data_IF_249132131115
#
_entry.id   IF_249132131115
#
_cell.length_a   1.000
_cell.length_b   1.000
_cell.length_c   1.000
_cell.angle_alpha   90.00
_cell.angle_beta   90.00
_cell.angle_gamma   90.00
#
_symmetry.space_group_name_H-M   'P 1'
#
loop_
_entity.id
_entity.type
_entity.pdbx_description
1 polymer ?
#
# COMPACT_ATOMS: atom_id res chain seq x y z
N UNK A 1 -37.85 31.78 16.80
CA UNK A 1 -36.67 31.66 16.48
C UNK A 1 -36.20 30.04 15.77
N UNK A 2 -36.44 30.11 14.53
CA UNK A 2 -36.19 28.78 13.85
C UNK A 2 -34.58 28.07 13.37
N UNK A 3 -34.48 27.00 14.40
CA UNK A 3 -33.11 26.76 14.02
C UNK A 3 -32.96 26.05 12.93
N UNK A 4 -32.79 26.52 11.77
CA UNK A 4 -32.30 26.13 10.91
C UNK A 4 -31.37 24.73 10.70
N UNK A 5 -31.82 23.55 11.16
CA UNK A 5 -30.61 22.24 11.10
C UNK A 5 -30.34 22.85 9.45
N UNK A 6 -28.89 22.90 9.46
CA UNK A 6 -28.17 22.92 7.97
C UNK A 6 -27.92 21.32 7.50
N UNK A 7 -28.83 21.26 7.00
CA UNK A 7 -28.74 19.53 6.41
C UNK A 7 -27.67 19.47 5.60
N UNK A 8 -26.28 18.88 6.31
CA UNK A 8 -25.31 18.42 5.74
C UNK A 8 -25.92 17.05 4.73
N UNK A 9 -25.86 16.67 3.51
CA UNK A 9 -25.89 15.78 3.00
C UNK A 9 -24.54 14.92 2.88
N UNK A 10 -24.73 14.10 2.73
CA UNK A 10 -23.58 13.19 2.55
C UNK A 10 -23.26 12.60 1.36
N UNK A 11 -22.63 12.46 0.91
CA UNK A 11 -22.74 11.67 -0.42
C UNK A 11 -21.89 10.61 -0.12
N UNK A 12 -22.31 9.34 -0.49
CA UNK A 12 -21.48 8.30 -0.41
C UNK A 12 -20.85 7.41 -1.91
N UNK A 13 -19.62 7.02 -1.59
CA UNK A 13 -19.00 6.14 -2.76
C UNK A 13 -17.86 4.98 -2.38
N UNK A 14 -18.06 4.19 -3.17
CA UNK A 14 -16.91 2.69 -3.23
C UNK A 14 -16.18 3.22 -4.28
N UNK A 15 -15.05 2.51 -4.05
CA UNK A 15 -13.82 2.69 -4.67
C UNK A 15 -12.99 1.40 -4.62
N UNK A 16 -12.65 0.72 -5.61
CA UNK A 16 -12.52 -0.32 -6.23
C UNK A 16 -10.78 -0.32 -6.03
N UNK A 17 -9.77 -0.89 -5.33
CA UNK A 17 -8.21 -0.77 -5.56
C UNK A 17 -8.04 -1.10 -6.98
N UNK A 18 -6.94 -0.56 -7.26
CA UNK A 18 -6.41 -1.31 -8.49
C UNK A 18 -5.32 -2.23 -7.81
N UNK A 19 -5.60 -3.48 -8.92
CA UNK A 19 -4.35 -4.76 -8.88
C UNK A 19 -2.56 -4.39 -9.48
N UNK A 20 -2.59 -2.83 -8.36
CA UNK A 20 -0.68 -2.14 -9.24
C UNK A 20 -0.91 -1.53 -7.49
N UNK A 21 0.88 -1.54 -7.80
CA UNK A 21 1.63 -1.32 -6.53
C UNK A 21 0.94 0.33 -6.19
N UNK A 22 0.70 0.30 -4.98
CA UNK A 22 0.25 2.12 -4.45
C UNK A 22 1.66 2.70 -4.37
N UNK A 23 2.52 1.81 -3.57
CA UNK A 23 3.47 2.28 -3.16
C UNK A 23 4.88 1.80 -3.23
N UNK A 24 6.17 2.06 -3.79
CA UNK A 24 7.49 1.27 -4.24
C UNK A 24 8.63 2.20 -3.26
N UNK A 25 9.71 1.28 -3.32
CA UNK A 25 11.28 1.47 -3.15
C UNK A 25 11.80 0.78 -3.49
N UNK A 26 12.93 1.16 -4.12
CA UNK A 26 14.39 0.78 -4.44
C UNK A 26 16.10 1.38 -3.48
N UNK A 27 16.34 -0.05 -3.16
CA UNK A 27 17.37 0.30 -2.03
C UNK A 27 18.54 -0.41 -2.52
N UNK A 28 20.12 -0.10 -3.15
CA UNK A 28 21.16 -0.95 -3.35
C UNK A 28 22.36 -0.77 -2.10
N UNK A 29 22.53 -1.80 -1.69
CA UNK A 29 23.01 -2.25 -0.75
C UNK A 29 24.70 -3.00 -1.07
N UNK A 30 25.48 -2.57 -2.16
CA UNK A 30 26.59 -2.73 -2.61
C UNK A 30 26.99 -4.33 -3.77
N UNK A 31 26.31 -5.15 -3.27
CA UNK A 31 26.49 -6.17 -3.88
C UNK A 31 24.98 -7.06 -4.05
N UNK A 32 23.97 -6.40 -3.36
CA UNK A 32 22.64 -6.78 -3.51
C UNK A 32 21.48 -5.44 -3.93
N UNK A 33 20.52 -5.57 -4.46
CA UNK A 33 19.47 -4.10 -4.66
C UNK A 33 18.43 -5.05 -4.69
N UNK A 34 18.11 -3.82 -3.40
CA UNK A 34 16.48 -4.58 -2.87
C UNK A 34 15.17 -3.61 -3.29
N UNK A 35 14.36 -4.28 -3.87
CA UNK A 35 13.62 -3.38 -4.64
C UNK A 35 12.12 -4.06 -3.28
N UNK A 36 11.31 -3.34 -3.44
CA UNK A 36 10.29 -3.10 -2.73
C UNK A 36 8.78 -2.33 -2.92
N UNK A 37 7.80 -3.29 -2.81
CA UNK A 37 6.14 -2.70 -3.35
C UNK A 37 5.48 -3.67 -3.22
N UNK A 38 4.59 -2.12 -2.38
CA UNK A 38 3.21 -2.19 -1.43
C UNK A 38 2.26 -2.07 -2.56
N UNK A 39 1.31 -3.50 -2.55
CA UNK A 39 -0.07 -3.76 -3.05
C UNK A 39 -1.42 -3.84 -2.04
N UNK A 40 -2.23 -2.45 -2.64
CA UNK A 40 -3.59 -2.65 -1.38
C UNK A 40 -4.96 -3.42 -2.87
N UNK A 41 -5.48 -4.42 -2.13
CA UNK A 41 -6.99 -5.56 -2.78
C UNK A 41 -8.00 -4.79 -2.06
N UNK A 42 -8.82 -4.53 -2.54
CA UNK A 42 -10.54 -4.25 -2.29
C UNK A 42 -10.91 -3.16 -2.06
N UNK A 43 -12.50 -2.67 -1.53
CA UNK A 43 -13.36 -1.99 -1.49
C UNK A 43 -12.97 -1.17 -0.44
N UNK A 44 -12.97 0.19 -0.81
CA UNK A 44 -12.64 1.21 0.23
C UNK A 44 -14.23 2.22 0.08
N UNK A 45 -14.55 2.68 1.04
CA UNK A 45 -16.04 3.64 1.09
C UNK A 45 -15.34 4.90 1.61
N UNK A 46 -15.99 5.85 0.65
CA UNK A 46 -15.64 7.39 0.85
C UNK A 46 -17.11 8.15 1.08
N UNK A 47 -16.74 8.57 2.22
CA UNK A 47 -18.07 9.41 2.52
C UNK A 47 -17.45 10.93 2.81
N UNK A 48 -18.51 12.01 1.67
CA UNK A 48 -18.00 12.92 1.90
C UNK A 48 -19.12 13.95 2.49
N UNK A 49 -18.53 14.59 3.67
CA UNK A 49 -20.06 15.57 3.70
C UNK A 49 -19.71 16.74 3.24
N UNK A 50 -21.08 17.06 2.01
CA UNK A 50 -20.91 18.22 1.10
C UNK A 50 -21.52 19.20 1.74
N UNK A 51 -21.04 20.53 1.31
CA UNK A 51 -21.61 21.83 1.42
C UNK A 51 -23.25 21.73 0.48
N UNK A 52 -24.16 22.71 0.93
CA UNK A 52 -25.32 23.10 -0.26
C UNK A 52 -25.13 22.92 -1.69
N UNK A 53 -24.11 23.87 -1.80
CA UNK A 53 -23.93 24.04 -3.61
C UNK A 53 -22.82 23.43 -4.33
N UNK A 54 -22.12 22.06 -3.63
CA UNK A 54 -21.21 21.20 -4.51
C UNK A 54 -21.84 20.49 -5.34
N UNK A 55 -21.49 20.59 -6.42
CA UNK A 55 -21.81 19.57 -7.66
C UNK A 55 -21.61 18.37 -7.59
N UNK A 56 -21.87 17.17 -7.60
CA UNK A 56 -21.30 15.61 -7.32
C UNK A 56 -20.58 15.68 -8.23
N UNK A 57 -19.92 16.11 -8.97
CA UNK A 57 -18.68 16.00 -10.09
C UNK A 57 -17.34 16.78 -9.34
N UNK A 58 -17.85 17.91 -8.12
CA UNK A 58 -16.77 18.48 -7.32
C UNK A 58 -16.57 17.77 -6.62
N UNK A 59 -17.72 17.47 -5.57
CA UNK A 59 -17.90 16.28 -4.62
C UNK A 59 -16.82 14.94 -5.15
N UNK A 60 -17.08 14.24 -5.92
CA UNK A 60 -16.20 12.98 -6.82
C UNK A 60 -14.75 13.04 -7.31
N UNK A 61 -14.90 14.52 -7.67
CA UNK A 61 -13.12 15.22 -7.79
C UNK A 61 -12.00 15.31 -6.71
N UNK A 62 -13.33 15.80 -5.52
CA UNK A 62 -12.23 15.87 -4.47
C UNK A 62 -11.98 14.79 -3.49
N UNK A 63 -12.85 13.80 -3.73
CA UNK A 63 -13.28 12.32 -2.64
C UNK A 63 -12.16 11.23 -3.37
N UNK A 64 -11.91 11.23 -4.76
CA UNK A 64 -10.83 10.89 -5.27
C UNK A 64 -9.80 11.44 -5.36
N UNK A 65 -9.34 12.71 -5.11
CA UNK A 65 -7.92 13.18 -4.34
C UNK A 65 -7.66 12.73 -2.77
N UNK A 66 -8.60 12.62 -2.06
CA UNK A 66 -8.06 11.93 -0.54
C UNK A 66 -7.78 10.42 -0.78
N UNK A 67 -8.87 9.83 -1.59
CA UNK A 67 -7.86 8.38 -1.90
C UNK A 67 -6.64 8.15 -2.46
N UNK A 68 -6.08 9.18 -2.78
CA UNK A 68 -4.61 8.76 -3.20
C UNK A 68 -3.81 8.85 -2.11
N UNK A 69 -4.09 9.77 -0.90
CA UNK A 69 -3.67 10.13 0.05
C UNK A 69 -3.27 8.64 0.80
N UNK A 70 -3.89 7.24 0.43
CA UNK A 70 -3.89 5.89 1.50
C UNK A 70 -2.39 5.53 1.06
N UNK A 71 -1.61 5.57 0.36
CA UNK A 71 -0.30 5.59 -0.10
C UNK A 71 0.71 6.47 0.99
N UNK A 72 0.12 7.80 1.09
CA UNK A 72 1.05 8.96 1.91
C UNK A 72 1.78 8.13 3.11
N UNK A 73 3.13 8.37 3.27
CA UNK A 73 3.74 7.73 4.32
C UNK A 73 3.96 6.82 5.01
N UNK A 74 3.53 5.93 3.57
CA UNK A 74 4.32 4.25 4.43
C UNK A 74 5.80 4.24 4.52
N UNK A 75 6.15 3.12 5.30
CA UNK A 75 7.39 2.79 5.51
C UNK A 75 7.24 1.45 5.62
N UNK A 76 7.95 0.62 5.75
CA UNK A 76 8.56 -0.57 5.67
C UNK A 76 9.57 -0.87 6.24
N UNK A 77 10.04 -2.09 7.45
CA UNK A 77 11.16 -2.14 8.16
C UNK A 77 10.59 -3.78 8.46
N UNK A 78 12.14 -4.45 8.82
CA UNK A 78 12.28 -5.90 9.22
C UNK A 78 12.17 -6.87 8.20
N UNK A 79 12.74 -6.03 7.34
CA UNK A 79 12.95 -6.80 5.66
C UNK A 79 12.96 -7.91 5.55
N UNK A 80 14.07 -8.58 6.21
CA UNK A 80 14.73 -9.38 6.21
C UNK A 80 14.21 -10.47 7.47
N UNK A 81 13.45 -10.55 7.70
CA UNK A 81 12.44 -11.45 8.97
C UNK A 81 11.74 -12.30 8.76
N UNK A 82 11.10 -12.40 9.51
CA UNK A 82 9.97 -13.35 9.38
C UNK A 82 8.60 -12.73 9.63
N UNK A 83 8.91 -11.55 9.95
CA UNK A 83 7.50 -10.60 10.15
C UNK A 83 7.82 -9.06 9.63
N UNK A 84 7.79 -8.37 8.44
CA UNK A 84 7.92 -7.41 7.89
C UNK A 84 6.62 -6.35 8.29
N UNK A 85 7.20 -5.27 9.18
CA UNK A 85 6.65 -4.48 9.87
C UNK A 85 6.19 -3.36 8.50
N UNK A 86 4.38 -2.92 8.32
CA UNK A 86 4.33 -1.84 7.26
C UNK A 86 3.27 -0.79 8.60
N UNK A 87 4.06 0.21 8.01
CA UNK A 87 3.80 1.42 9.02
C UNK A 87 3.06 2.51 7.72
N UNK A 88 1.90 3.32 8.63
CA UNK A 88 1.58 4.55 7.02
C UNK A 88 1.45 5.77 8.20
N UNK A 89 1.66 6.81 7.89
CA UNK A 89 1.80 7.98 8.67
C UNK A 89 -0.11 8.72 8.62
N UNK A 90 -0.76 7.80 7.55
CA UNK A 90 -2.30 7.88 7.47
C UNK A 90 -3.07 6.98 9.01
N UNK A 91 -1.82 6.40 9.41
CA UNK A 91 -2.80 5.71 10.67
C UNK A 91 -3.14 4.30 10.19
N UNK A 92 -3.17 3.77 9.31
CA UNK A 92 -3.45 2.17 8.72
C UNK A 92 -2.61 1.53 9.67
N UNK A 93 -3.61 0.21 9.90
CA UNK A 93 -3.17 -1.11 10.70
C UNK A 93 -2.56 -2.18 10.07
N UNK A 94 -1.55 -2.55 9.49
CA UNK A 94 -1.40 -3.67 8.65
C UNK A 94 -1.24 -5.11 9.78
N UNK A 95 -1.99 -6.11 9.35
CA UNK A 95 -1.55 -7.45 10.10
C UNK A 95 -1.12 -8.35 9.15
N UNK A 96 -0.47 -9.12 9.20
CA UNK A 96 0.60 -9.86 8.35
C UNK A 96 0.33 -11.19 8.97
N UNK A 97 -0.69 -11.84 7.80
CA UNK A 97 -0.98 -13.64 7.69
C UNK A 97 -0.06 -14.60 7.28
N UNK A 98 0.79 -14.00 6.44
CA UNK A 98 1.07 -15.00 5.39
C UNK A 98 2.41 -14.17 5.15
N UNK A 99 3.58 -15.55 4.94
CA UNK A 99 4.97 -14.64 4.04
C UNK A 99 5.29 -16.37 3.17
N UNK A 100 5.60 -15.95 1.89
CA UNK A 100 5.60 -17.10 1.07
C UNK A 100 6.98 -16.51 -0.42
N UNK A 101 7.95 -17.29 0.31
CA UNK A 101 9.04 -17.05 -1.10
C UNK A 101 8.06 -17.58 -2.54
N UNK A 102 8.38 -16.84 -3.27
CA UNK A 102 8.03 -17.09 -5.05
C UNK A 102 9.36 -16.57 -5.72
N UNK A 103 9.38 -17.51 -6.42
CA UNK A 103 10.37 -17.44 -7.75
C UNK A 103 10.36 -16.41 -8.78
N UNK A 104 11.63 -15.89 -8.58
CA UNK A 104 13.18 -16.50 -8.84
C UNK A 104 13.57 -15.92 -7.34
N UNK A 105 12.90 -14.73 -7.05
CA UNK A 105 14.05 -13.80 -5.72
C UNK A 105 13.01 -13.26 -5.05
N UNK A 106 11.76 -13.54 -4.93
CA UNK A 106 10.67 -12.70 -4.08
C UNK A 106 10.53 -13.26 -3.16
N UNK A 107 10.20 -12.00 -1.88
CA UNK A 107 9.79 -12.72 -0.61
C UNK A 107 8.22 -11.52 -0.58
N UNK A 108 6.91 -12.53 -0.44
CA UNK A 108 5.85 -12.13 -0.79
C UNK A 108 5.35 -11.97 0.95
N UNK A 109 4.99 -10.82 1.81
CA UNK A 109 4.01 -10.69 3.05
C UNK A 109 3.01 -10.42 2.52
N UNK A 110 2.20 -11.17 3.18
CA UNK A 110 0.23 -10.83 2.66
C UNK A 110 -0.58 -10.74 3.97
N UNK A 111 -1.24 -9.93 3.87
CA UNK A 111 -2.59 -9.96 5.18
C UNK A 111 -3.60 -8.68 5.17
N UNK A 112 -3.77 -8.03 5.90
CA UNK A 112 -4.95 -7.31 6.18
C UNK A 112 -4.73 -6.18 6.49
N UNK A 113 -5.08 -5.20 5.46
CA UNK A 113 -4.74 -3.32 6.14
C UNK A 113 -6.30 -2.86 6.40
N UNK A 114 -6.56 -2.31 8.16
CA UNK A 114 -7.50 -1.60 8.30
C UNK A 114 -6.96 -0.47 7.58
N UNK A 115 -7.83 0.51 7.09
CA UNK A 115 -7.80 2.17 6.71
C UNK A 115 -9.15 2.69 7.19
N UNK A 116 -8.73 3.94 8.00
CA UNK A 116 -9.53 4.50 8.22
C UNK A 116 -8.77 6.31 8.31
N UNK A 117 -9.15 6.74 7.70
CA UNK A 117 -8.52 8.41 8.09
C UNK A 117 -9.66 9.63 7.27
N UNK A 118 -9.28 10.57 7.47
CA UNK A 118 -10.19 12.16 7.21
C UNK A 118 -9.16 12.70 6.51
N UNK A 119 -9.35 13.26 5.38
CA UNK A 119 -9.11 14.66 5.26
C UNK A 119 -10.60 15.54 4.69
N UNK A 120 -10.24 16.72 5.56
CA UNK A 120 -11.56 18.10 5.72
C UNK A 120 -12.46 17.05 5.84
N UNK A 121 -13.23 17.40 4.76
CA UNK A 121 -14.99 16.74 4.59
C UNK A 121 -15.04 15.10 4.29
N UNK A 122 -14.03 14.90 3.72
CA UNK A 122 -13.62 13.30 3.30
C UNK A 122 -13.16 12.38 4.22
N UNK A 123 -13.85 11.22 4.57
CA UNK A 123 -13.43 10.09 5.28
C UNK A 123 -13.41 9.39 3.98
N UNK A 124 -12.17 8.40 4.52
CA UNK A 124 -11.86 7.09 3.76
C UNK A 124 -11.85 5.82 4.84
N UNK A 125 -12.25 5.04 4.43
CA UNK A 125 -12.49 3.22 5.43
C UNK A 125 -12.66 1.86 4.83
N UNK A 126 -11.91 1.39 5.14
CA UNK A 126 -12.38 0.07 4.79
C UNK A 126 -11.51 -0.98 5.64
N UNK A 127 -11.38 -1.95 5.22
CA UNK A 127 -10.89 -3.21 5.32
C UNK A 127 -10.30 -4.22 4.05
N UNK A 128 -8.81 -3.90 3.88
CA UNK A 128 -8.36 -4.24 2.33
C UNK A 128 -7.37 -5.74 2.44
N UNK A 129 -7.23 -6.34 1.60
CA UNK A 129 -6.31 -7.20 1.30
C UNK A 129 -4.75 -6.47 0.94
N UNK A 130 -3.49 -6.79 2.11
CA UNK A 130 -2.11 -6.09 1.32
C UNK A 130 -0.89 -7.58 1.01
N UNK A 131 -0.64 -7.04 -0.31
CA UNK A 131 0.99 -7.66 -0.36
C UNK A 131 1.86 -7.07 -0.41
N UNK A 132 2.67 -7.28 0.04
CA UNK A 132 4.55 -6.11 0.52
C UNK A 132 5.24 -7.46 -0.47
N UNK A 133 5.66 -6.91 -1.54
CA UNK A 133 6.95 -7.56 -2.38
C UNK A 133 7.72 -7.19 -1.70
N UNK A 134 9.11 -8.06 -1.66
CA UNK A 134 10.66 -7.71 -1.64
C UNK A 134 11.37 -8.75 -2.59
N UNK A 135 11.77 -7.85 -3.58
CA UNK A 135 12.86 -8.64 -4.12
C UNK A 135 14.11 -8.40 -3.83
N UNK A 136 15.32 -9.37 -3.83
CA UNK A 136 16.53 -9.11 -4.07
C UNK A 136 17.50 -9.58 -5.27
N UNK A 137 17.78 -8.60 -5.91
CA UNK A 137 18.05 -8.53 -7.31
C UNK A 137 20.18 -8.34 -7.27
N UNK A 138 20.90 -8.82 -7.99
CA UNK A 138 22.06 -9.25 -8.19
C UNK A 138 22.87 -8.30 -8.71
N UNK A 139 23.93 -7.41 -8.86
CA UNK A 139 24.48 -6.32 -8.86
C UNK A 139 25.12 -6.63 -10.01
N UNK A 140 26.09 -7.65 -10.19
CA UNK A 140 26.53 -7.97 -11.47
C UNK A 140 27.17 -9.38 -11.71
N UNK A 141 27.59 -10.18 -12.55
CA UNK A 141 27.70 -11.18 -13.19
C UNK A 141 27.30 -12.31 -12.29
N UNK A 142 27.11 -12.88 -11.23
CA UNK A 142 26.80 -13.84 -10.32
C UNK A 142 24.83 -13.83 -10.79
N UNK A 143 24.72 -14.92 -11.50
CA UNK A 143 23.31 -14.85 -12.79
C UNK A 143 22.83 -16.03 -11.61
N UNK A 144 22.04 -15.57 -10.13
CA UNK A 144 21.49 -16.29 -9.29
C UNK A 144 20.02 -17.49 -10.23
N UNK A 145 20.22 -19.05 -9.63
CA UNK A 145 19.69 -19.81 -9.79
C UNK A 145 17.77 -19.39 -10.18
N UNK A 146 17.83 -18.76 -11.22
CA UNK A 146 16.13 -17.92 -11.30
C UNK A 146 14.84 -18.97 -12.02
N UNK A 147 15.07 -20.04 -11.65
CA UNK A 147 14.60 -21.71 -12.06
C UNK A 147 13.49 -21.49 -10.91
N UNK A 148 13.87 -21.03 -9.69
CA UNK A 148 12.99 -21.06 -8.36
C UNK A 148 12.87 -23.19 -8.12
N UNK A 149 14.34 -23.38 -8.16
CA UNK A 149 15.22 -24.44 -7.15
C UNK A 149 15.08 -23.54 -5.63
N UNK A 150 15.63 -24.55 -4.76
CA UNK A 150 16.25 -24.24 -3.21
C UNK A 150 16.90 -23.71 -3.44
N UNK A 151 17.70 -23.91 -3.94
CA UNK A 151 19.36 -22.70 -4.58
C UNK A 151 18.89 -21.54 -4.70
N UNK A 152 17.78 -20.99 -5.25
CA UNK A 152 17.01 -19.65 -5.60
C UNK A 152 16.32 -19.16 -3.70
N UNK A 153 15.87 -20.02 -3.72
CA UNK A 153 15.63 -19.85 -1.75
C UNK A 153 16.41 -19.60 -0.80
N UNK A 154 17.56 -20.17 -1.20
CA UNK A 154 18.93 -20.36 -0.52
C UNK A 154 19.82 -18.69 -0.69
N UNK A 155 19.69 -18.52 -2.28
CA UNK A 155 20.18 -17.35 -2.41
C UNK A 155 19.48 -16.56 -1.76
N UNK A 156 17.87 -15.57 -1.27
CA UNK A 156 17.66 -15.38 -0.47
C UNK A 156 17.79 -15.07 0.98
N UNK A 157 17.73 -16.04 1.36
CA UNK A 157 18.05 -16.53 2.28
C UNK A 157 20.09 -16.53 2.78
N UNK A 158 19.97 -16.42 2.04
CA UNK A 158 21.38 -15.75 2.20
C UNK A 158 22.06 -14.27 2.65
N UNK A 159 21.03 -13.80 1.45
CA UNK A 159 20.89 -11.94 1.79
C UNK A 159 19.63 -11.50 2.91
N UNK A 160 19.39 -12.35 3.84
CA UNK A 160 18.32 -12.04 5.34
C UNK A 160 19.25 -11.19 6.01
N UNK A 161 20.59 -11.56 6.16
CA UNK A 161 21.36 -10.40 6.99
C UNK A 161 21.27 -8.88 6.64
N UNK A 162 21.82 -8.94 5.21
CA UNK A 162 21.91 -7.95 4.49
C UNK A 162 20.35 -6.53 4.69
N UNK A 163 19.59 -7.88 3.99
CA UNK A 163 17.75 -7.41 4.15
C UNK A 163 17.36 -6.97 6.17
N UNK A 164 18.37 -7.90 6.72
CA UNK A 164 17.66 -6.90 7.89
C UNK A 164 19.13 -6.01 8.32
N UNK A 165 20.03 -5.91 8.13
CA UNK A 165 20.47 -4.37 7.82
C UNK A 165 20.10 -3.34 7.57
N UNK A 166 18.85 -3.39 6.54
CA UNK A 166 17.68 -2.42 6.19
C UNK A 166 16.29 -2.08 7.38
N UNK A 167 17.13 -1.62 8.31
CA UNK A 167 16.30 -0.68 9.48
C UNK A 167 14.99 -0.27 8.81
N UNK A 168 14.61 0.78 8.17
CA UNK A 168 13.37 1.39 7.92
C UNK A 168 13.45 2.10 6.14
N UNK A 169 12.73 1.50 5.26
CA UNK A 169 12.70 2.17 3.72
C UNK A 169 11.05 3.01 3.97
N UNK A 170 11.33 4.20 3.56
CA UNK A 170 10.34 5.01 3.02
C UNK A 170 9.57 4.16 1.94
N UNK A 171 8.95 4.73 1.90
CA UNK A 171 7.34 3.74 0.12
C UNK A 171 7.14 5.05 -0.61
N UNK A 172 8.01 5.23 -2.04
CA UNK A 172 6.99 6.30 -2.64
C UNK A 172 5.78 5.59 -2.80
N UNK A 173 5.16 7.16 -2.68
CA UNK A 173 3.36 7.00 -3.60
C UNK A 173 3.68 6.23 -5.26
N UNK A 174 3.02 5.65 -5.65
CA UNK A 174 3.09 5.36 -7.37
C UNK A 174 1.78 5.89 -7.47
N UNK A 175 1.69 6.21 -8.39
CA UNK A 175 0.16 6.94 -9.09
C UNK A 175 -0.44 5.97 -9.79
N UNK A 176 -1.64 5.36 -9.50
CA UNK A 176 -2.20 4.41 -9.56
C UNK A 176 -3.78 4.95 -10.71
N UNK A 177 -4.20 3.91 -11.40
CA UNK A 177 -4.84 4.68 -12.54
C UNK A 177 -6.07 4.83 -11.94
N UNK A 178 -6.79 6.07 -12.13
CA UNK A 178 -8.06 6.30 -11.37
C UNK A 178 -9.30 5.21 -11.39
N UNK A 179 -9.45 4.29 -10.76
CA UNK A 179 -10.77 3.13 -11.06
C UNK A 179 -11.82 4.48 -10.64
N UNK A 180 -13.18 4.07 -11.17
CA UNK A 180 -13.96 4.70 -11.06
C UNK A 180 -14.63 4.71 -9.75
N UNK A 181 -15.42 5.79 -8.83
CA UNK A 181 -16.05 6.16 -7.67
C UNK A 181 -17.09 6.20 -8.18
N UNK A 182 -17.81 4.95 -7.36
CA UNK A 182 -19.33 4.60 -7.63
C UNK A 182 -19.86 4.67 -6.67
N UNK A 183 -21.14 5.61 -7.19
CA UNK A 183 -22.26 5.91 -6.07
C UNK A 183 -22.54 4.54 -5.25
N UNK A 184 -23.00 4.67 -3.96
CA UNK A 184 -23.46 3.78 -3.00
C UNK A 184 -25.42 4.45 -2.63
#
# INVERSE_FOLDING_TARGET
MVGTSEFSQAQAFRYTLPDTPIAAAAVDIGHVAVAVSLTLRGDLDVTTTTLPDASVSQVRTRSLAVVRDVATGVMVGGIGSTTARVTSGAGHVFTQAGRTFRPPNRMAFTGKCAVGYMRGEVRVSGEVGYALEVSALPHHEDTPPWDGSPDARTWFARHDHELSAVGMMVLVAVPFAPGPLVSR
#
